data_IF_038988043165
#
_entry.id   IF_038988043165
#
_cell.length_a   1.000
_cell.length_b   1.000
_cell.length_c   1.000
_cell.angle_alpha   90.00
_cell.angle_beta   90.00
_cell.angle_gamma   90.00
#
_symmetry.space_group_name_H-M   'P 1'
#
loop_
_entity.id
_entity.type
_entity.pdbx_description
1 polymer ?
#
# COMPACT_ATOMS: atom_id res chain seq x y z
N UNK A 1 0.33 -2.80 6.76
CA UNK A 1 0.64 -3.01 7.51
C UNK A 1 -0.44 -2.01 8.58
N UNK A 2 -0.93 -2.55 9.82
CA UNK A 2 -1.49 -2.35 10.96
C UNK A 2 -0.03 -2.26 12.00
N UNK A 3 0.44 -1.24 12.46
CA UNK A 3 1.36 -0.85 13.03
C UNK A 3 0.99 -1.01 14.76
N UNK A 4 -0.12 0.27 15.13
CA UNK A 4 -1.08 1.07 16.38
C UNK A 4 -2.67 0.74 15.95
N UNK A 5 -2.77 0.87 17.51
CA UNK A 5 -4.53 1.19 17.24
C UNK A 5 -4.85 1.61 18.77
N UNK A 6 -5.46 2.51 18.48
CA UNK A 6 -5.87 3.24 20.13
C UNK A 6 -7.87 3.14 19.95
N UNK A 7 -8.40 2.88 20.89
CA UNK A 7 -9.55 3.25 21.10
C UNK A 7 -9.66 4.40 22.46
N UNK A 8 -10.12 5.68 22.17
CA UNK A 8 -10.38 6.60 22.71
C UNK A 8 -11.45 7.03 22.98
N UNK A 9 -12.00 7.02 24.07
CA UNK A 9 -13.20 7.40 24.33
C UNK A 9 -12.97 9.02 24.87
N UNK A 10 -14.08 10.14 23.94
CA UNK A 10 -13.60 11.26 23.60
C UNK A 10 -15.15 12.27 24.60
N UNK A 11 -16.38 11.01 24.78
CA UNK A 11 -17.30 11.47 25.98
C UNK A 11 -16.56 11.52 27.50
N UNK A 12 -15.33 11.42 27.92
CA UNK A 12 -14.70 11.39 29.16
C UNK A 12 -13.60 12.49 28.59
N UNK A 13 -13.43 13.16 29.76
CA UNK A 13 -12.69 14.49 30.06
C UNK A 13 -11.50 13.88 29.57
N UNK A 14 -10.35 13.92 29.15
CA UNK A 14 -9.23 13.88 28.20
C UNK A 14 -8.94 12.93 27.68
N UNK A 15 -9.40 12.42 26.79
CA UNK A 15 -9.51 11.85 25.24
C UNK A 15 -8.53 10.40 25.82
N UNK A 16 -8.23 9.79 26.55
CA UNK A 16 -7.96 8.45 27.73
C UNK A 16 -8.22 7.22 26.83
N UNK A 17 -7.50 6.72 26.33
CA UNK A 17 -7.06 5.46 25.79
C UNK A 17 -7.77 4.00 26.62
N UNK A 18 -8.88 3.83 26.08
CA UNK A 18 -9.39 2.61 26.84
C UNK A 18 -9.02 1.64 25.97
N UNK A 19 -8.33 1.01 24.94
CA UNK A 19 -7.16 -0.03 24.65
C UNK A 19 -6.57 0.25 23.85
N UNK A 20 -5.59 -0.22 23.50
CA UNK A 20 -4.02 -0.09 22.65
C UNK A 20 -3.45 -0.98 22.06
N UNK A 21 -3.57 -1.26 20.90
CA UNK A 21 -2.25 -2.45 20.46
C UNK A 21 -1.38 -1.44 19.93
N UNK A 22 -0.08 -2.36 19.84
CA UNK A 22 1.20 -2.12 19.14
C UNK A 22 1.52 -3.29 17.91
N UNK A 23 1.59 -3.66 16.96
CA UNK A 23 1.74 -5.05 16.40
C UNK A 23 3.09 -5.48 16.84
N UNK A 24 3.19 -7.06 16.90
CA UNK A 24 5.12 -7.15 17.34
C UNK A 24 5.67 -6.93 16.60
N UNK A 25 5.38 -7.17 15.01
CA UNK A 25 6.61 -6.64 13.99
C UNK A 25 6.74 -5.22 13.53
N UNK A 26 6.38 -4.72 14.40
CA UNK A 26 6.39 -3.17 13.85
C UNK A 26 8.08 -2.79 14.37
N UNK A 27 8.67 -2.31 13.30
CA UNK A 27 10.10 -1.94 13.15
C UNK A 27 10.48 -0.96 14.75
N UNK A 28 11.50 -1.51 15.37
CA UNK A 28 11.96 -1.01 16.68
C UNK A 28 12.06 0.20 16.82
N UNK A 29 12.32 1.56 16.04
CA UNK A 29 12.70 2.81 16.05
C UNK A 29 10.96 3.39 16.55
N UNK A 30 10.11 2.79 15.30
CA UNK A 30 8.95 3.11 15.54
C UNK A 30 7.85 2.90 16.73
N UNK A 31 8.13 1.44 16.92
CA UNK A 31 7.72 1.03 18.24
C UNK A 31 8.14 1.18 19.22
N UNK A 32 8.97 1.82 19.55
CA UNK A 32 10.00 2.56 20.61
C UNK A 32 9.14 3.73 20.84
N UNK A 33 8.89 4.60 19.78
CA UNK A 33 8.34 6.18 19.95
C UNK A 33 6.67 5.71 20.24
N UNK A 34 6.14 4.80 19.28
CA UNK A 34 4.54 4.35 19.80
C UNK A 34 4.92 4.22 21.50
N UNK A 35 5.21 3.49 22.26
CA UNK A 35 5.20 3.20 23.26
C UNK A 35 5.41 4.68 24.40
N UNK A 36 6.27 5.18 23.54
CA UNK A 36 6.95 6.57 24.33
C UNK A 36 5.27 7.53 24.77
N UNK A 37 4.75 7.68 23.03
CA UNK A 37 3.98 9.02 22.47
C UNK A 37 2.33 8.15 22.86
N UNK A 38 1.94 7.15 23.29
CA UNK A 38 1.06 6.58 23.08
C UNK A 38 0.11 7.04 23.67
N UNK A 39 -0.14 7.77 25.17
CA UNK A 39 -0.91 8.92 25.67
C UNK A 39 -0.81 10.42 24.51
N UNK A 40 0.20 10.74 24.35
CA UNK A 40 -0.06 11.87 22.98
C UNK A 40 -0.48 11.69 22.12
N UNK A 41 -0.62 10.77 21.72
CA UNK A 41 -1.20 10.32 20.50
C UNK A 41 -2.35 10.56 20.69
N UNK A 42 -3.28 9.83 21.67
CA UNK A 42 -4.70 9.92 22.04
C UNK A 42 -5.15 10.96 22.46
N UNK A 43 -4.41 12.24 23.18
CA UNK A 43 -4.59 13.46 23.27
C UNK A 43 -4.87 14.60 21.61
N UNK A 44 -3.55 13.91 21.12
CA UNK A 44 -3.97 14.97 19.68
C UNK A 44 -4.66 14.40 19.46
N UNK A 45 -5.22 13.31 18.97
CA UNK A 45 -6.34 13.25 18.35
C UNK A 45 -7.71 13.28 18.74
N UNK A 46 -7.73 13.11 20.33
CA UNK A 46 -8.47 14.25 20.74
C UNK A 46 -8.98 15.53 20.51
N UNK A 47 -7.92 16.24 20.49
CA UNK A 47 -7.49 17.51 20.57
C UNK A 47 -8.00 17.60 19.32
N UNK A 48 -7.75 17.25 17.76
CA UNK A 48 -7.98 17.27 16.61
C UNK A 48 -9.96 16.78 16.42
N UNK A 49 -10.31 16.12 16.80
CA UNK A 49 -11.52 15.45 17.34
C UNK A 49 -12.16 16.79 17.74
N UNK A 50 -12.25 17.26 18.83
CA UNK A 50 -13.14 18.05 19.49
C UNK A 50 -13.15 19.43 19.12
N UNK A 51 -11.55 20.06 18.67
CA UNK A 51 -11.52 21.52 17.70
C UNK A 51 -12.12 21.33 16.09
N UNK A 52 -12.20 20.13 15.62
CA UNK A 52 -12.99 20.05 14.08
C UNK A 52 -14.34 19.80 14.33
N UNK A 53 -14.91 18.98 15.28
CA UNK A 53 -16.28 18.74 15.47
C UNK A 53 -16.55 17.03 14.41
N UNK A 54 -17.31 16.40 14.99
CA UNK A 54 -18.27 15.42 14.10
C UNK A 54 -18.33 15.35 13.00
N UNK A 55 -19.01 16.61 12.66
CA UNK A 55 -19.73 16.88 11.25
C UNK A 55 -18.02 17.15 10.33
N UNK A 56 -16.86 17.95 10.57
CA UNK A 56 -15.85 17.96 9.13
C UNK A 56 -15.13 16.82 9.11
N UNK A 57 -15.27 15.26 10.17
CA UNK A 57 -14.63 14.25 10.21
C UNK A 57 -15.47 13.62 9.38
N UNK A 58 -16.81 13.81 9.20
CA UNK A 58 -17.80 12.61 8.79
C UNK A 58 -16.98 12.48 6.85
N UNK A 59 -16.22 12.93 6.46
CA UNK A 59 -15.48 12.31 5.27
C UNK A 59 -14.03 12.85 5.42
N UNK A 60 -13.92 14.23 5.53
CA UNK A 60 -12.13 14.66 4.68
C UNK A 60 -11.21 14.42 5.44
N UNK A 61 -11.59 13.87 7.33
CA UNK A 61 -10.36 14.16 7.97
C UNK A 61 -9.91 12.54 8.12
N UNK A 62 -10.75 11.40 7.52
CA UNK A 62 -10.73 10.11 7.75
C UNK A 62 -8.63 9.44 7.56
N UNK A 63 -7.45 10.69 7.16
CA UNK A 63 -6.92 10.21 6.95
C UNK A 63 -5.74 11.35 6.86
N UNK A 64 -4.40 11.04 7.64
CA UNK A 64 -3.29 12.12 7.65
C UNK A 64 -1.97 11.53 7.30
N UNK A 65 -1.72 11.32 5.65
CA UNK A 65 -0.63 10.43 5.13
C UNK A 65 0.45 11.44 5.67
N UNK A 66 1.53 10.86 6.35
CA UNK A 66 2.95 11.18 6.44
C UNK A 66 3.96 10.17 5.91
N UNK A 67 5.40 10.60 5.67
CA UNK A 67 5.77 9.55 4.79
C UNK A 67 5.95 8.44 4.53
N UNK A 68 6.09 7.68 5.55
CA UNK A 68 6.23 6.18 5.49
C UNK A 68 4.87 5.91 6.40
N UNK A 69 3.92 6.26 7.15
CA UNK A 69 2.80 6.27 7.68
C UNK A 69 2.34 6.99 7.41
N UNK A 70 0.11 6.16 7.51
CA UNK A 70 -0.98 7.30 7.47
C UNK A 70 -1.33 6.89 8.86
N UNK A 71 -1.94 7.86 9.76
CA UNK A 71 -3.45 7.93 10.47
C UNK A 71 -4.44 7.91 10.29
N UNK A 72 -5.02 6.85 10.36
CA UNK A 72 -6.51 6.32 10.09
C UNK A 72 -7.64 6.47 11.05
N UNK A 73 -8.38 7.58 10.87
CA UNK A 73 -9.06 7.78 11.96
C UNK A 73 -10.92 6.98 11.67
N UNK A 74 -11.17 6.17 12.59
CA UNK A 74 -12.37 5.35 12.37
C UNK A 74 -13.54 5.81 13.50
N UNK A 75 -14.74 5.32 13.72
CA UNK A 75 -15.77 5.60 15.06
C UNK A 75 -16.10 4.07 15.01
N UNK A 76 -16.46 3.56 16.32
CA UNK A 76 -17.28 2.67 16.77
C UNK A 76 -18.32 3.00 18.23
N UNK A 77 -19.50 2.63 17.55
CA UNK A 77 -20.39 2.66 18.70
C UNK A 77 -20.80 1.47 19.47
N UNK A 78 -21.05 1.55 20.80
CA UNK A 78 -20.90 0.87 21.87
C UNK A 78 -22.00 1.21 23.08
N UNK A 79 -23.24 0.82 23.01
CA UNK A 79 -24.18 0.61 23.79
C UNK A 79 -24.79 2.19 24.07
N UNK A 80 -24.93 2.68 22.82
CA UNK A 80 -25.22 4.38 22.37
C UNK A 80 -24.13 5.19 23.28
N UNK A 81 -22.83 4.64 23.01
CA UNK A 81 -21.65 5.86 23.32
C UNK A 81 -20.77 5.73 22.00
N UNK A 82 -20.36 7.04 21.60
CA UNK A 82 -19.18 6.92 20.35
C UNK A 82 -17.84 6.82 20.96
N UNK A 83 -16.64 5.72 20.35
CA UNK A 83 -15.51 5.97 20.52
C UNK A 83 -14.83 5.95 19.23
N UNK A 84 -13.88 6.46 19.06
CA UNK A 84 -13.08 6.93 18.26
C UNK A 84 -12.04 5.58 18.37
N UNK A 85 -11.72 5.46 17.10
CA UNK A 85 -10.27 4.59 16.56
C UNK A 85 -9.32 5.03 15.84
N UNK A 86 -8.49 4.92 16.07
CA UNK A 86 -7.28 6.02 15.94
C UNK A 86 -6.07 4.49 15.40
N UNK A 87 -5.62 4.66 13.94
CA UNK A 87 -4.60 3.40 13.74
C UNK A 87 -3.87 4.23 13.30
N UNK A 88 -2.24 3.81 13.06
CA UNK A 88 -1.17 3.92 12.74
C UNK A 88 -0.77 2.66 11.85
N UNK A 89 -1.04 2.94 10.37
CA UNK A 89 -1.04 1.93 8.76
C UNK A 89 0.00 2.11 8.22
N UNK A 90 0.54 1.71 7.57
CA UNK A 90 1.42 1.99 6.42
C UNK A 90 0.66 2.73 5.48
N UNK A 91 1.36 3.75 4.71
CA UNK A 91 1.02 4.87 3.94
C UNK A 91 0.39 3.99 2.37
N UNK A 92 1.14 2.78 2.08
CA UNK A 92 0.56 2.04 1.25
C UNK A 92 -0.69 1.58 1.33
N UNK A 93 -1.40 1.11 2.67
CA UNK A 93 -2.49 0.15 2.96
C UNK A 93 -3.95 1.15 2.51
N UNK A 94 -5.10 0.88 2.01
CA UNK A 94 -6.05 1.22 2.22
C UNK A 94 -6.91 1.38 3.00
N UNK A 95 -7.23 2.42 3.78
CA UNK A 95 -7.77 2.93 5.03
C UNK A 95 -8.78 2.09 4.88
N UNK A 96 -9.96 1.94 4.37
CA UNK A 96 -10.95 1.16 4.14
C UNK A 96 -10.79 -0.49 4.57
N UNK A 97 -9.85 -0.79 4.21
CA UNK A 97 -9.22 -1.95 4.00
C UNK A 97 -8.73 -2.36 5.74
N UNK A 98 -7.96 -1.47 6.60
CA UNK A 98 -7.73 -1.08 8.04
C UNK A 98 -9.21 -1.04 8.46
N UNK A 99 -9.54 0.07 8.78
CA UNK A 99 -11.12 0.05 9.58
C UNK A 99 -11.95 -1.36 9.06
N UNK A 100 -11.96 -1.77 8.10
CA UNK A 100 -12.98 -3.08 7.66
C UNK A 100 -12.65 -4.06 8.71
N UNK A 101 -11.05 -4.42 8.76
CA UNK A 101 -10.33 -5.20 9.00
C UNK A 101 -10.44 -5.35 10.98
N UNK A 102 -10.35 -4.15 11.09
CA UNK A 102 -10.75 -3.80 12.44
C UNK A 102 -11.93 -3.88 13.09
N UNK A 103 -13.25 -3.45 12.06
CA UNK A 103 -14.44 -3.55 12.23
C UNK A 103 -14.91 -5.07 12.71
N UNK A 104 -14.61 -5.80 11.68
CA UNK A 104 -14.91 -7.46 11.63
C UNK A 104 -14.06 -8.14 13.15
N UNK A 105 -12.77 -7.69 13.28
CA UNK A 105 -12.06 -7.84 14.76
C UNK A 105 -13.22 -7.51 16.06
N UNK A 106 -13.42 -6.60 16.02
CA UNK A 106 -14.03 -5.40 17.08
C UNK A 106 -15.43 -6.37 16.97
N UNK A 107 -16.50 -7.28 15.59
CA UNK A 107 -17.58 -7.36 16.00
C UNK A 107 -17.36 -8.95 16.17
N UNK A 108 -16.27 -10.12 16.17
CA UNK A 108 -16.02 -11.19 16.32
C UNK A 108 -15.82 -11.19 18.10
N UNK A 109 -15.39 -10.22 18.31
CA UNK A 109 -14.80 -10.39 19.93
C UNK A 109 -15.84 -8.68 21.21
N UNK A 110 -16.80 -8.50 20.30
CA UNK A 110 -17.70 -7.38 20.89
C UNK A 110 -17.55 -7.71 22.56
N UNK A 111 -18.33 -8.52 22.81
CA UNK A 111 -18.34 -9.11 24.45
C UNK A 111 -17.20 -8.81 25.39
N UNK A 112 -15.63 -9.43 24.91
CA UNK A 112 -14.66 -8.69 25.22
C UNK A 112 -14.44 -7.63 25.29
N UNK A 113 -14.32 -6.65 24.22
CA UNK A 113 -14.73 -5.18 24.03
C UNK A 113 -15.40 -4.55 25.22
N UNK A 114 -16.72 -5.21 25.30
CA UNK A 114 -17.77 -4.56 26.41
C UNK A 114 -17.37 -4.42 27.65
N UNK A 115 -16.22 -5.21 28.43
CA UNK A 115 -15.89 -5.61 29.48
C UNK A 115 -14.88 -4.22 29.47
N UNK A 116 -14.17 -4.16 28.55
CA UNK A 116 -12.97 -3.13 28.67
C UNK A 116 -13.55 -1.77 28.48
N UNK A 117 -14.97 -1.46 27.67
CA UNK A 117 -15.46 -0.52 26.49
C UNK A 117 -16.16 0.60 27.85
N UNK A 118 -16.85 -0.68 29.03
CA UNK A 118 -18.12 -0.05 29.85
C UNK A 118 -17.79 -0.41 30.97
N UNK A 119 -16.92 -1.15 31.04
CA UNK A 119 -16.04 -1.59 32.98
C UNK A 119 -15.44 -0.10 33.49
N UNK A 120 -16.07 0.10 34.90
CA UNK A 120 -14.97 0.97 35.76
C UNK A 120 -13.70 0.45 35.93
N UNK A 121 -13.13 -0.69 36.17
CA UNK A 121 -11.48 -1.62 36.03
C UNK A 121 -11.45 -2.08 34.53
N UNK A 122 -10.52 -1.80 34.45
CA UNK A 122 -9.87 -2.78 33.01
C UNK A 122 -8.91 -3.73 33.37
N UNK A 123 -10.15 -5.26 33.28
CA UNK A 123 -9.37 -6.43 33.24
C UNK A 123 -8.16 -6.57 32.47
N UNK A 124 -6.90 -6.50 32.98
CA UNK A 124 -5.44 -6.46 32.23
C UNK A 124 -5.32 -7.79 31.64
N UNK A 125 -5.93 -8.99 31.87
CA UNK A 125 -6.49 -10.32 31.48
C UNK A 125 -6.69 -10.42 30.03
N UNK A 126 -7.96 -9.39 30.08
CA UNK A 126 -8.82 -9.47 29.06
C UNK A 126 -7.99 -8.47 28.20
N UNK A 127 -7.33 -7.23 28.50
CA UNK A 127 -6.41 -6.47 27.52
C UNK A 127 -5.31 -7.58 26.97
N UNK A 128 -4.95 -8.45 27.37
CA UNK A 128 -3.89 -8.77 26.64
C UNK A 128 -3.96 -9.68 26.17
N UNK A 129 -5.20 -10.37 26.23
CA UNK A 129 -5.80 -11.50 25.68
C UNK A 129 -6.41 -11.08 23.71
N UNK A 130 -7.09 -9.53 24.19
CA UNK A 130 -7.54 -9.17 22.73
C UNK A 130 -6.19 -8.79 22.09
N UNK A 131 -4.91 -8.34 22.28
CA UNK A 131 -4.22 -8.20 21.91
C UNK A 131 -3.11 -9.60 21.13
N UNK A 132 -3.13 -10.59 21.81
CA UNK A 132 -2.39 -11.50 21.11
C UNK A 132 -3.77 -11.84 20.23
N UNK A 133 -4.73 -11.81 20.75
CA UNK A 133 -5.97 -12.53 19.62
C UNK A 133 -5.90 -11.68 18.14
N UNK A 134 -5.74 -10.37 18.40
CA UNK A 134 -5.60 -9.12 17.24
C UNK A 134 -4.73 -9.05 16.56
N UNK A 135 -2.96 -9.44 17.20
CA UNK A 135 -1.82 -10.27 16.29
C UNK A 135 -2.60 -11.74 15.41
N UNK A 136 -3.01 -12.40 15.94
CA UNK A 136 -2.85 -13.52 15.50
C UNK A 136 -4.29 -13.15 14.49
N UNK A 137 -5.41 -12.87 14.66
CA UNK A 137 -6.17 -12.32 13.57
C UNK A 137 -5.67 -11.12 12.39
N UNK A 138 -4.75 -10.43 12.65
CA UNK A 138 -4.13 -10.04 11.07
C UNK A 138 -3.57 -10.81 10.54
N UNK A 139 -2.48 -11.68 11.31
CA UNK A 139 -1.58 -12.36 10.21
C UNK A 139 -2.53 -13.15 8.82
N UNK A 140 -3.83 -13.79 8.40
CA UNK A 140 -4.57 -13.73 7.09
C UNK A 140 -4.76 -12.50 6.45
N UNK A 141 -4.40 -11.36 7.36
CA UNK A 141 -5.37 -10.21 6.37
C UNK A 141 -3.93 -9.52 5.94
N UNK A 142 -2.54 -9.76 6.87
CA UNK A 142 -1.22 -9.41 6.17
C UNK A 142 -0.92 -9.78 5.05
N UNK A 143 -0.13 -9.88 4.17
CA UNK A 143 0.63 -10.49 2.94
C UNK A 143 1.40 -11.00 3.53
N UNK A 144 1.99 -12.19 3.48
CA UNK A 144 2.98 -12.93 4.31
C UNK A 144 4.00 -13.31 3.05
N UNK A 145 3.96 -13.03 1.61
CA UNK A 145 5.13 -13.02 0.70
C UNK A 145 5.68 -11.41 0.47
N UNK A 146 6.96 -11.14 0.90
CA UNK A 146 7.60 -9.55 1.01
C UNK A 146 7.99 -9.08 -0.03
N UNK A 147 7.88 -10.56 -1.01
CA UNK A 147 8.60 -10.50 -2.47
C UNK A 147 7.01 -9.74 -3.34
N UNK A 148 5.89 -10.15 -3.25
CA UNK A 148 4.27 -10.14 -3.83
C UNK A 148 3.71 -8.76 -2.67
N UNK A 149 4.01 -8.66 -1.56
CA UNK A 149 3.16 -8.04 -0.72
C UNK A 149 3.58 -6.50 -0.54
N UNK A 150 4.95 -6.40 -0.23
CA UNK A 150 5.87 -5.41 0.00
C UNK A 150 5.30 -3.83 -1.22
N UNK A 151 4.82 -3.95 -2.30
CA UNK A 151 4.41 -2.81 -2.58
C UNK A 151 5.80 -2.04 -3.51
N UNK A 152 6.62 -2.43 -3.12
CA UNK A 152 8.05 -1.50 -3.67
C UNK A 152 8.24 -1.82 -5.31
N UNK A 153 9.02 -1.66 -5.69
CA UNK A 153 9.85 -1.57 -6.81
C UNK A 153 10.35 -2.99 -7.66
N UNK A 154 10.79 -3.98 -6.25
CA UNK A 154 11.00 -5.52 -6.43
C UNK A 154 9.75 -6.09 -6.88
N UNK A 155 8.74 -5.99 -6.20
CA UNK A 155 7.12 -6.57 -6.20
C UNK A 155 6.81 -6.22 -7.72
N UNK A 156 7.10 -4.93 -7.94
CA UNK A 156 6.81 -4.03 -9.54
C UNK A 156 7.13 -5.18 -9.93
N UNK A 157 8.76 -5.61 -10.25
CA UNK A 157 9.27 -5.89 -11.51
C UNK A 157 9.32 -7.35 -11.54
N UNK A 158 9.56 -8.16 -10.22
CA UNK A 158 8.93 -9.19 -10.47
C UNK A 158 7.50 -9.93 -10.64
N UNK A 159 6.31 -8.83 -10.39
CA UNK A 159 5.02 -8.83 -10.85
C UNK A 159 4.99 -8.61 -12.52
N UNK A 160 5.87 -7.91 -12.94
CA UNK A 160 5.82 -7.88 -14.50
C UNK A 160 6.63 -9.23 -15.27
N UNK A 161 7.90 -9.60 -14.95
CA UNK A 161 8.26 -10.82 -15.30
C UNK A 161 7.24 -11.64 -15.32
N UNK A 162 6.92 -12.07 -14.11
CA UNK A 162 5.20 -13.08 -13.91
C UNK A 162 4.61 -13.09 -14.80
N UNK A 163 3.90 -11.47 -15.43
CA UNK A 163 3.02 -11.21 -16.18
C UNK A 163 3.17 -11.75 -17.17
N UNK A 164 4.75 -11.94 -18.40
CA UNK A 164 5.07 -11.48 -19.18
C UNK A 164 5.64 -13.33 -19.25
N UNK A 165 5.48 -14.13 -18.48
CA UNK A 165 6.27 -15.68 -18.40
C UNK A 165 4.53 -16.01 -18.80
N UNK A 166 3.81 -15.69 -17.75
CA UNK A 166 2.10 -16.20 -18.19
C UNK A 166 1.45 -16.31 -19.43
N UNK A 167 1.73 -14.51 -19.96
CA UNK A 167 0.87 -14.54 -21.00
C UNK A 167 1.86 -15.34 -22.29
N UNK A 168 3.68 -15.31 -22.14
CA UNK A 168 4.05 -15.95 -23.12
C UNK A 168 3.27 -17.63 -22.77
N UNK A 169 3.03 -18.20 -21.81
CA UNK A 169 2.95 -19.56 -21.68
C UNK A 169 1.24 -19.97 -22.09
N UNK A 170 0.46 -18.35 -22.09
CA UNK A 170 -0.84 -18.47 -22.99
C UNK A 170 -0.65 -18.12 -24.18
N UNK A 171 0.17 -17.77 -25.16
CA UNK A 171 1.08 -18.10 -26.30
C UNK A 171 1.12 -19.20 -26.98
N UNK A 172 1.88 -19.57 -26.18
CA UNK A 172 2.37 -21.26 -26.24
C UNK A 172 1.16 -22.10 -26.51
N UNK A 173 -0.01 -22.09 -25.22
CA UNK A 173 -0.91 -22.90 -25.62
C UNK A 173 -1.98 -22.15 -26.71
N UNK A 174 -1.84 -21.33 -27.25
CA UNK A 174 -2.52 -20.73 -28.48
C UNK A 174 -1.76 -21.23 -29.55
N UNK A 175 -0.84 -21.34 -29.42
CA UNK A 175 0.24 -22.01 -31.00
C UNK A 175 0.03 -23.26 -30.50
N UNK A 176 -0.27 -24.47 -29.60
CA UNK A 176 -0.52 -25.71 -29.79
C UNK A 176 -1.92 -25.95 -30.15
N UNK A 177 -3.02 -24.89 -29.81
CA UNK A 177 -4.58 -25.04 -29.63
C UNK A 177 -4.45 -25.04 -31.80
N UNK A 178 -3.61 -24.31 -32.22
CA UNK A 178 -3.57 -24.74 -33.23
C UNK A 178 -3.17 -24.95 -34.51
N UNK A 179 -2.30 -26.10 -33.54
CA UNK A 179 -1.72 -27.14 -34.43
C UNK A 179 -2.01 -28.54 -34.16
N UNK A 180 -3.16 -28.44 -33.05
CA UNK A 180 -3.78 -30.26 -33.23
C UNK A 180 -4.65 -30.67 -34.04
N UNK A 181 -5.79 -29.68 -34.43
CA UNK A 181 -6.63 -30.26 -36.05
C UNK A 181 -5.60 -30.12 -36.85
N UNK A 182 -6.17 -31.38 -37.60
CA UNK A 182 -5.63 -31.44 -38.99
C UNK A 182 -6.77 -31.18 -40.10
N UNK A 183 -7.35 -30.11 -40.99
CA UNK A 183 -6.35 -28.97 -41.15
C UNK A 183 -6.01 -27.67 -39.80
N UNK A 184 -4.72 -27.44 -40.11
CA UNK A 184 -4.93 -26.11 -38.86
C UNK A 184 -6.23 -25.67 -38.42
N UNK A 185 -6.43 -25.12 -37.44
CA UNK A 185 -7.65 -24.37 -37.13
C UNK A 185 -7.61 -22.44 -37.17
N UNK A 186 -6.67 -21.87 -37.60
CA UNK A 186 -6.54 -21.10 -38.44
C UNK A 186 -7.19 -21.07 -39.77
N UNK A 187 -6.88 -22.25 -40.39
CA UNK A 187 -7.31 -22.39 -42.05
C UNK A 187 -8.92 -22.96 -42.22
N UNK A 188 -9.26 -23.78 -41.02
CA UNK A 188 -10.13 -24.36 -40.81
C UNK A 188 -11.48 -23.38 -40.24
N UNK A 189 -11.20 -22.32 -39.75
CA UNK A 189 -12.23 -21.84 -39.22
C UNK A 189 -11.16 -20.28 -37.87
N UNK A 190 -10.50 -19.42 -39.35
CA UNK A 190 -10.12 -18.39 -39.02
C UNK A 190 -10.74 -16.93 -37.59
N UNK A 191 -11.72 -16.89 -37.76
CA UNK A 191 -12.71 -16.08 -37.13
C UNK A 191 -12.50 -16.80 -35.23
N UNK A 192 -12.67 -18.28 -35.43
CA UNK A 192 -12.72 -18.70 -34.16
C UNK A 192 -11.40 -19.11 -33.36
N UNK A 193 -10.15 -18.81 -34.29
CA UNK A 193 -8.82 -19.00 -33.81
C UNK A 193 -8.73 -17.45 -33.71
N UNK A 194 -8.73 -16.68 -34.23
CA UNK A 194 -8.63 -15.29 -33.58
C UNK A 194 -9.29 -14.52 -32.18
N UNK A 195 -10.64 -15.37 -32.05
CA UNK A 195 -11.29 -15.08 -31.06
C UNK A 195 -10.44 -16.02 -29.55
N UNK A 196 -9.61 -16.61 -29.79
CA UNK A 196 -9.10 -17.80 -29.03
C UNK A 196 -7.77 -17.01 -28.60
N UNK A 197 -7.47 -16.32 -29.89
CA UNK A 197 -6.16 -15.58 -29.23
C UNK A 197 -6.10 -14.55 -28.80
N UNK A 198 -7.30 -13.51 -28.83
CA UNK A 198 -7.91 -12.64 -28.53
C UNK A 198 -8.01 -12.58 -27.19
N UNK A 199 -8.56 -13.93 -26.60
CA UNK A 199 -8.99 -14.29 -25.23
C UNK A 199 -7.89 -14.70 -24.34
N UNK A 200 -7.15 -15.69 -25.02
CA UNK A 200 -6.14 -16.06 -24.22
C UNK A 200 -4.85 -15.12 -24.11
N UNK A 201 -4.79 -14.26 -25.23
CA UNK A 201 -3.34 -13.66 -25.29
C UNK A 201 -3.98 -11.85 -24.35
N UNK A 202 -5.14 -11.24 -24.24
CA UNK A 202 -5.44 -9.90 -24.32
C UNK A 202 -6.55 -9.90 -23.18
N UNK A 203 -7.06 -11.13 -22.92
CA UNK A 203 -7.98 -11.17 -21.64
C UNK A 203 -7.86 -11.63 -20.61
N UNK A 204 -7.59 -12.97 -20.82
CA UNK A 204 -7.52 -13.94 -19.72
C UNK A 204 -5.91 -13.69 -18.59
N UNK A 205 -5.03 -13.29 -19.39
CA UNK A 205 -3.80 -12.68 -18.49
C UNK A 205 -3.92 -11.65 -17.75
N UNK A 206 -5.41 -10.78 -17.68
CA UNK A 206 -5.86 -9.70 -17.01
C UNK A 206 -6.10 -10.42 -15.55
N UNK A 207 -6.32 -11.45 -15.46
CA UNK A 207 -6.83 -12.17 -14.17
C UNK A 207 -5.76 -12.08 -13.04
N UNK A 208 -4.51 -12.84 -14.05
CA UNK A 208 -3.48 -13.63 -12.79
C UNK A 208 -2.50 -11.91 -12.69
N UNK A 209 -2.14 -11.41 -13.47
CA UNK A 209 -1.29 -9.98 -13.51
C UNK A 209 -2.31 -9.58 -12.30
N UNK A 210 -4.03 -9.28 -12.13
CA UNK A 210 -4.31 -8.70 -10.60
C UNK A 210 -4.33 -9.36 -9.61
N UNK A 211 -4.12 -10.45 -9.73
CA UNK A 211 -3.80 -11.10 -8.59
C UNK A 211 -2.41 -11.86 -8.15
N UNK A 212 -1.84 -11.50 -8.85
CA UNK A 212 -0.47 -10.98 -8.50
C UNK A 212 0.51 -9.93 -7.79
N UNK A 213 -0.13 -8.72 -8.99
CA UNK A 213 -0.34 -7.34 -8.27
C UNK A 213 -0.47 -6.88 -6.95
N UNK A 214 -1.98 -7.27 -7.29
CA UNK A 214 -3.16 -7.00 -6.26
C UNK A 214 -2.68 -5.38 -5.51
N UNK A 215 -2.26 -4.66 -6.56
CA UNK A 215 -2.12 -3.34 -6.23
C UNK A 215 -2.33 -2.49 -7.13
N UNK A 216 -3.78 -1.52 -7.53
CA UNK A 216 -4.33 -0.98 -8.87
C UNK A 216 -3.38 -0.38 -9.57
N UNK A 217 -2.09 0.58 -8.64
CA UNK A 217 -1.78 1.52 -9.58
C UNK A 217 -0.22 -0.04 -10.22
N UNK A 218 0.07 -1.02 -9.48
CA UNK A 218 0.87 -1.80 -10.16
C UNK A 218 0.58 -2.56 -11.07
N UNK A 219 -0.82 -2.83 -11.20
CA UNK A 219 -1.93 -3.71 -12.18
C UNK A 219 -1.92 -3.04 -13.32
N UNK A 220 -1.89 -1.23 -13.07
CA UNK A 220 -2.20 -0.71 -14.16
C UNK A 220 -1.01 -0.74 -15.40
N UNK A 221 0.09 0.02 -14.17
CA UNK A 221 1.43 -0.36 -14.98
C UNK A 221 2.15 -1.94 -15.51
N UNK A 222 1.65 -2.63 -15.01
CA UNK A 222 2.11 -4.33 -15.60
C UNK A 222 1.57 -4.76 -16.47
N UNK A 223 -0.07 -4.13 -16.46
CA UNK A 223 -0.71 -4.77 -17.83
C UNK A 223 0.13 -3.16 -19.62
N UNK A 224 -0.11 -2.72 -18.95
CA UNK A 224 0.27 -2.04 -20.07
C UNK A 224 1.67 -2.34 -20.48
N UNK A 225 2.54 -2.42 -19.50
CA UNK A 225 4.59 -2.91 -20.15
C UNK A 225 4.41 -4.17 -20.76
N UNK A 226 3.58 -5.37 -20.29
CA UNK A 226 2.81 -6.82 -20.51
C UNK A 226 2.54 -6.57 -22.15
N UNK A 227 1.32 -6.13 -22.35
CA UNK A 227 0.78 -6.06 -23.69
C UNK A 227 2.09 -5.06 -24.54
N UNK A 228 2.31 -4.04 -24.04
CA UNK A 228 3.57 -3.52 -25.32
C UNK A 228 4.62 -4.26 -25.69
N UNK A 229 5.19 -4.93 -24.60
CA UNK A 229 6.18 -6.36 -24.71
C UNK A 229 6.11 -7.14 -25.17
N UNK A 230 4.65 -7.63 -25.48
CA UNK A 230 4.10 -8.84 -26.45
C UNK A 230 4.46 -8.65 -27.91
N UNK A 231 3.36 -6.87 -28.24
CA UNK A 231 3.25 -6.45 -28.88
C UNK A 231 4.33 -6.00 -29.80
N UNK A 232 5.56 -5.68 -29.31
CA UNK A 232 6.85 -5.56 -29.31
C UNK A 232 7.83 -7.02 -30.10
N UNK A 233 8.12 -7.80 -29.14
CA UNK A 233 8.09 -8.79 -29.11
C UNK A 233 7.60 -9.51 -30.70
N UNK A 234 6.43 -9.41 -31.13
CA UNK A 234 5.56 -9.86 -31.88
C UNK A 234 5.80 -9.05 -33.53
N UNK A 235 5.97 -7.62 -33.37
CA UNK A 235 6.76 -6.80 -34.28
C UNK A 235 8.11 -7.31 -34.85
N UNK A 236 9.10 -7.67 -33.73
CA UNK A 236 10.59 -8.37 -33.96
C UNK A 236 10.21 -10.04 -34.68
N UNK A 237 9.46 -10.54 -33.90
CA UNK A 237 9.59 -12.05 -34.48
C UNK A 237 9.05 -11.70 -36.08
N UNK A 238 7.94 -11.45 -36.61
CA UNK A 238 7.17 -11.50 -37.78
C UNK A 238 7.26 -10.06 -39.09
N UNK A 239 8.65 -9.44 -38.18
CA UNK A 239 9.15 -8.34 -39.03
C UNK A 239 9.15 -8.33 -40.44
N UNK A 240 9.84 -9.28 -40.92
CA UNK A 240 10.32 -9.55 -42.59
C UNK A 240 8.83 -9.71 -43.09
N UNK A 241 7.73 -10.63 -42.75
CA UNK A 241 6.54 -10.93 -43.08
C UNK A 241 5.72 -9.98 -42.88
N UNK A 242 5.81 -8.65 -41.97
CA UNK A 242 5.04 -7.42 -42.02
C UNK A 242 5.35 -6.54 -43.22
N UNK A 243 7.07 -6.63 -43.05
CA UNK A 243 7.37 -5.80 -43.71
C UNK A 243 7.05 -6.12 -45.63
N UNK A 244 6.75 -7.41 -45.84
CA UNK A 244 6.27 -8.06 -46.88
C UNK A 244 5.31 -7.88 -47.43
N UNK A 245 4.43 -7.89 -46.82
CA UNK A 245 2.55 -7.05 -46.65
C UNK A 245 2.96 -5.76 -47.03
N UNK A 246 3.97 -4.66 -46.00
CA UNK A 246 3.59 -3.29 -46.56
C UNK A 246 4.57 -2.96 -47.78
N UNK A 247 5.20 -3.80 -48.56
CA UNK A 247 5.87 -3.48 -49.22
C UNK A 247 4.73 -2.77 -50.48
N UNK A 248 3.43 -3.54 -50.86
CA UNK A 248 2.45 -2.84 -51.31
C UNK A 248 2.47 -1.66 -50.94
N UNK A 249 2.40 -0.80 -49.70
CA UNK A 249 1.95 0.35 -49.34
C UNK A 249 3.64 1.00 -49.71
N UNK A 250 4.95 1.04 -49.81
CA UNK A 250 6.02 1.17 -49.57
C UNK A 250 6.05 2.68 -50.99
N UNK A 251 5.10 2.34 -51.60
CA UNK A 251 4.88 3.99 -52.49
C UNK A 251 4.81 4.74 -52.01
N UNK A 252 4.17 5.24 -51.05
CA UNK A 252 3.53 6.30 -50.76
C UNK A 252 4.27 6.74 -49.07
N UNK A 253 4.98 5.83 -48.32
CA UNK A 253 5.36 6.66 -46.91
C UNK A 253 6.93 6.04 -47.05
N UNK A 254 8.09 7.43 -46.71
CA UNK A 254 9.43 6.88 -46.82
C UNK A 254 10.27 6.12 -45.48
N UNK A 255 9.34 5.67 -44.78
CA UNK A 255 9.69 4.68 -43.68
C UNK A 255 8.55 3.80 -43.11
N UNK A 256 8.75 2.50 -43.78
CA UNK A 256 7.58 1.83 -43.55
C UNK A 256 8.27 0.86 -42.02
N UNK A 257 9.46 1.08 -41.83
CA UNK A 257 9.19 0.23 -40.48
C UNK A 257 9.45 1.06 -39.12
N UNK A 258 9.30 2.60 -39.73
CA UNK A 258 8.97 3.25 -38.31
C UNK A 258 7.14 3.20 -38.25
N UNK A 259 6.37 3.42 -39.65
CA UNK A 259 5.07 3.09 -39.14
C UNK A 259 4.43 1.89 -38.33
N UNK A 260 5.36 0.58 -38.86
CA UNK A 260 5.21 -0.72 -38.08
C UNK A 260 5.32 -0.25 -36.64
N UNK A 261 6.59 0.40 -36.23
CA UNK A 261 6.84 0.44 -34.96
C UNK A 261 5.54 1.29 -34.01
N UNK A 262 5.35 2.25 -34.38
CA UNK A 262 4.20 3.26 -34.10
C UNK A 262 2.69 2.33 -34.10
N UNK A 263 2.53 2.12 -35.50
CA UNK A 263 1.74 0.65 -35.09
C UNK A 263 1.31 -0.19 -33.78
N UNK A 264 2.42 -1.06 -33.73
CA UNK A 264 2.80 -1.83 -32.45
C UNK A 264 2.39 -1.31 -31.41
N UNK A 265 2.93 0.24 -31.04
CA UNK A 265 2.94 0.60 -29.78
C UNK A 265 1.51 0.82 -30.00
N UNK A 266 0.90 1.57 -30.46
CA UNK A 266 -0.97 2.12 -30.40
C UNK A 266 -1.43 0.36 -30.33
N UNK A 267 -1.08 -0.48 -30.81
CA UNK A 267 -2.12 -1.93 -30.72
C UNK A 267 -1.53 -2.62 -29.26
N UNK A 268 -0.61 -2.04 -29.15
CA UNK A 268 -0.02 -2.66 -27.82
C UNK A 268 -0.95 -1.86 -26.38
N UNK A 269 -0.94 -0.48 -26.74
CA UNK A 269 -1.73 0.27 -25.75
C UNK A 269 -3.10 -0.03 -25.75
N UNK A 270 -3.46 0.44 -26.83
CA UNK A 270 -5.41 -0.43 -26.96
C UNK A 270 -5.30 -1.66 -26.31
N UNK A 271 -4.53 -2.53 -26.50
CA UNK A 271 -4.76 -4.22 -26.24
C UNK A 271 -4.39 -4.29 -24.82
N UNK A 272 -3.35 -3.07 -24.18
CA UNK A 272 -3.09 -3.19 -22.82
C UNK A 272 -4.05 -2.45 -22.03
N UNK A 273 -5.44 -1.49 -22.19
CA UNK A 273 -6.39 -1.01 -22.39
C UNK A 273 -7.34 -1.94 -21.58
N UNK A 274 -7.02 -3.01 -22.40
CA UNK A 274 -8.32 -3.92 -22.01
C UNK A 274 -7.86 -5.01 -20.76
N UNK A 275 -6.72 -5.30 -21.29
CA UNK A 275 -5.85 -5.99 -19.78
C UNK A 275 -6.24 -5.79 -18.89
N UNK A 276 -5.84 -3.89 -18.58
CA UNK A 276 -5.32 -3.06 -17.44
C UNK A 276 -6.88 -3.72 -16.81
N UNK A 277 -8.30 -3.15 -17.70
CA UNK A 277 -9.46 -3.06 -17.04
C UNK A 277 -9.74 -4.45 -15.82
N UNK A 278 -9.19 -5.44 -16.37
CA UNK A 278 -9.49 -6.68 -15.81
C UNK A 278 -8.42 -6.69 -14.68
N UNK A 279 -7.68 -6.39 -14.77
CA UNK A 279 -6.49 -6.74 -13.80
C UNK A 279 -6.62 -5.66 -12.77
N UNK A 280 -7.02 -4.45 -13.34
CA UNK A 280 -7.40 -3.59 -12.10
C UNK A 280 -8.55 -3.92 -11.18
N UNK A 281 -9.72 -4.90 -11.70
CA UNK A 281 -10.66 -4.95 -11.06
C UNK A 281 -10.37 -6.08 -10.37
N UNK A 282 -9.65 -6.86 -10.69
CA UNK A 282 -9.25 -7.96 -9.34
C UNK A 282 -8.39 -6.97 -8.46
N UNK A 283 -7.52 -6.75 -8.88
CA UNK A 283 -6.31 -5.81 -7.84
C UNK A 283 -7.33 -4.84 -6.92
N UNK A 284 -7.91 -4.54 -7.23
CA UNK A 284 -8.67 -3.56 -6.31
C UNK A 284 -9.65 -4.91 -5.47
N UNK A 285 -10.00 -5.38 -5.54
CA UNK A 285 -10.75 -6.65 -4.86
C UNK A 285 -9.64 -7.00 -3.90
N UNK A 286 -8.58 -7.28 -4.02
CA UNK A 286 -7.18 -7.93 -3.48
C UNK A 286 -7.06 -6.56 -2.30
N UNK A 287 -6.97 -5.18 -3.01
CA UNK A 287 -6.45 -3.70 -2.48
C UNK A 287 -7.59 -3.61 -1.45
N UNK A 288 -8.41 -4.01 -1.41
CA UNK A 288 -9.58 -3.27 -0.34
C UNK A 288 -9.87 -4.13 0.34
N UNK A 289 -9.02 -5.39 0.71
CA UNK A 289 -9.08 -6.79 1.53
C UNK A 289 -8.02 -7.32 2.47
N UNK A 290 -7.12 -6.68 1.50
CA UNK A 290 -5.44 -7.08 2.31
C UNK A 290 -4.49 -5.98 2.50
N UNK A 291 -3.77 -6.01 3.81
CA UNK A 291 -2.93 -5.08 4.30
C UNK A 291 -1.43 -5.40 3.64
N UNK A 292 -1.03 -3.84 3.17
CA UNK A 292 1.17 -4.86 2.64
C UNK A 292 1.23 -5.90 3.98
N UNK A 293 2.54 -6.37 3.40
CA UNK A 293 3.35 -7.14 4.30
C UNK A 293 4.40 -6.06 5.35
N UNK A 294 4.75 -6.67 6.48
CA UNK A 294 5.94 -6.01 7.33
C UNK A 294 6.80 -5.26 6.58
N UNK A 295 7.21 -4.23 6.15
CA UNK A 295 8.48 -3.56 5.96
C UNK A 295 8.93 -2.87 6.73
N UNK A 296 10.78 -2.87 6.61
CA UNK A 296 11.73 -2.30 7.51
C UNK A 296 11.20 -0.47 7.10
N UNK A 297 10.87 0.34 8.38
CA UNK A 297 10.92 1.77 7.45
C UNK A 297 12.55 2.63 7.36
N UNK A 298 12.60 3.00 6.69
CA UNK A 298 13.80 4.02 6.54
C UNK A 298 13.86 5.33 7.48
N UNK A 299 13.64 5.23 8.85
CA UNK A 299 14.42 6.20 9.25
C UNK A 299 15.05 7.36 8.83
N UNK A 300 14.44 8.05 8.22
CA UNK A 300 15.05 9.32 8.18
C UNK A 300 15.58 10.31 9.27
N UNK A 301 16.81 9.97 9.77
CA UNK A 301 16.72 10.62 10.93
C UNK A 301 17.52 9.79 11.93
N UNK A 302 18.87 10.06 11.80
CA UNK A 302 19.82 9.57 13.45
C UNK A 302 18.91 10.16 14.36
N UNK A 303 19.23 9.09 15.58
CA UNK A 303 19.02 9.76 16.79
C UNK A 303 19.21 10.97 17.19
N UNK A 304 18.55 11.84 17.58
CA UNK A 304 18.63 13.49 17.94
C UNK A 304 19.74 12.51 19.23
N UNK A 305 21.51 12.36 19.57
CA UNK A 305 21.86 12.32 20.63
C UNK A 305 21.09 13.12 21.44
N UNK A 306 20.35 12.97 22.88
CA UNK A 306 20.15 13.79 23.75
C UNK A 306 21.92 14.48 24.17
N UNK A 307 21.99 15.09 23.72
CA UNK A 307 23.44 15.87 24.71
C UNK A 307 23.04 15.55 25.62
N UNK A 308 23.58 15.58 26.73
CA UNK A 308 23.17 15.72 28.30
C UNK A 308 23.32 17.41 27.87
N UNK A 309 22.61 17.89 29.27
CA UNK A 309 22.79 19.78 29.18
C UNK A 309 23.90 20.06 29.89
N UNK A 310 24.50 20.44 28.92
CA UNK A 310 25.90 21.67 28.92
C UNK A 310 25.22 21.49 30.26
N UNK A 311 26.15 21.27 31.31
CA UNK A 311 26.79 22.58 33.14
C UNK A 311 26.53 23.73 32.17
N UNK A 312 25.62 24.39 32.99
CA UNK A 312 25.76 25.80 33.10
C UNK A 312 27.14 25.74 33.30
N UNK A 313 27.74 26.81 32.43
CA UNK A 313 28.98 27.46 32.73
C UNK A 313 28.52 28.36 33.70
N UNK A 314 29.69 28.06 34.78
CA UNK A 314 29.81 28.78 35.95
C UNK A 314 29.89 30.22 35.34
N UNK A 315 29.14 31.35 35.28
CA UNK A 315 29.56 32.73 35.36
C UNK A 315 30.09 33.06 36.48
N UNK A 316 31.75 33.04 36.29
CA UNK A 316 32.98 33.39 36.70
C UNK A 316 32.57 35.21 37.22
N UNK A 317 31.49 34.98 38.62
CA UNK A 317 31.41 36.63 38.95
C UNK A 317 32.57 36.66 39.27
N UNK A 318 33.25 38.10 38.74
CA UNK A 318 34.24 38.61 39.27
C UNK A 318 34.21 39.55 39.95
N UNK A 319 35.50 39.13 41.36
CA UNK A 319 35.88 39.46 42.63
C UNK A 319 35.85 40.76 42.47
N UNK A 320 35.40 41.55 43.76
CA UNK A 320 35.32 42.88 43.81
C UNK A 320 36.64 43.64 44.64
N UNK A 321 38.12 43.01 44.24
CA UNK A 321 39.16 43.33 44.25
C UNK A 321 39.98 44.37 43.13
N UNK A 322 39.86 44.24 42.19
CA UNK A 322 40.59 44.95 41.42
C UNK A 322 39.61 46.23 41.00
N UNK A 323 39.04 47.26 41.75
CA UNK A 323 38.53 48.24 41.18
C UNK A 323 39.46 49.16 43.11
N UNK A 324 40.71 49.14 42.75
CA UNK A 324 41.23 49.85 44.20
C UNK A 324 43.06 50.22 43.42
N UNK A 325 43.15 50.65 42.64
CA UNK A 325 44.72 51.03 42.35
C UNK A 325 44.69 52.16 41.01
N UNK A 326 43.96 53.51 40.92
CA UNK A 326 44.22 54.17 40.18
C UNK A 326 44.24 55.73 40.62
N UNK A 327 44.37 56.25 41.64
CA UNK A 327 44.68 57.22 42.26
C UNK A 327 45.68 57.96 42.18
N UNK A 328 46.10 58.91 41.78
CA UNK A 328 47.16 60.01 41.99
C UNK A 328 49.21 59.34 41.54
N UNK A 329 49.73 59.83 41.25
CA UNK A 329 50.02 61.10 40.69
C UNK A 329 51.30 61.62 40.35
N UNK A 330 51.87 62.57 39.61
CA UNK A 330 51.98 63.79 39.41
C UNK A 330 51.94 64.26 37.94
#
# INVERSE_FOLDING_TARGET
>A
MIYFVSIVDVESEGGISKWHFIHPETPEALRKRLYEYRDLISSFAYAIIRAFGSEIIGEKLRELKLSDVQIVFSTIEHKGRLYYVIFIADIRDNSSAVDRIFTAFYKKYYKDFDSILSGPIINTTIVDRLKAAFAQFLFPHARQNPLLGARDLRHFIISYLMAVAITGLLAFMTWVINRIPQPSLMNTNPILFALIVFLLIFVAPGIPIGMITQYRRFAFAVAYMDSLTITLISLVVWRDLLLSYASFAEQYVPDVTILLAIGAILIGAMLGTMLMFISYGVAWYFEARRLTSVRSLITLGAPIEKKPPTELEEVEIPSPEEVSSTEENP
#
